data_IF_613045836105
#
_entry.id   IF_613045836105
#
_cell.length_a   1.000
_cell.length_b   1.000
_cell.length_c   1.000
_cell.angle_alpha   90.00
_cell.angle_beta   90.00
_cell.angle_gamma   90.00
#
_symmetry.space_group_name_H-M   'P 1'
#
loop_
_entity.id
_entity.type
_entity.pdbx_description
1 polymer ?
#
# COMPACT_ATOMS: atom_id res chain seq x y z
N UNK A 1 37.50 -8.33 -20.05
CA UNK A 1 37.49 -8.45 -18.55
C UNK A 1 36.18 -6.98 -18.16
N UNK A 2 36.93 -5.82 -18.84
CA UNK A 2 35.50 -4.41 -18.12
C UNK A 2 34.19 -4.77 -18.20
N UNK A 3 33.83 -5.47 -19.63
CA UNK A 3 32.08 -5.66 -19.72
C UNK A 3 31.68 -6.46 -18.98
N UNK A 4 32.01 -7.61 -18.36
CA UNK A 4 31.44 -8.53 -17.46
C UNK A 4 31.71 -7.66 -15.72
N UNK A 5 32.55 -7.12 -15.75
CA UNK A 5 32.98 -6.36 -14.10
C UNK A 5 31.11 -5.36 -14.02
N UNK A 6 31.06 -4.19 -15.68
CA UNK A 6 29.97 -3.70 -15.62
C UNK A 6 28.99 -4.58 -15.92
N UNK A 7 28.84 -5.91 -16.44
CA UNK A 7 27.28 -6.49 -16.21
C UNK A 7 26.98 -6.74 -14.87
N UNK A 8 27.76 -6.60 -13.73
CA UNK A 8 27.95 -7.00 -12.16
C UNK A 8 27.45 -6.33 -11.62
N UNK A 9 28.17 -5.17 -11.63
CA UNK A 9 27.88 -3.98 -10.95
C UNK A 9 26.66 -3.65 -11.43
N UNK A 10 26.32 -3.66 -12.63
CA UNK A 10 24.15 -3.33 -12.74
C UNK A 10 23.60 -4.27 -12.35
N UNK A 11 23.77 -5.65 -11.73
CA UNK A 11 23.22 -6.08 -11.24
C UNK A 11 22.99 -6.11 -9.85
N UNK A 12 24.08 -5.99 -9.26
CA UNK A 12 24.19 -5.66 -8.02
C UNK A 12 23.41 -4.26 -7.05
N UNK A 13 23.77 -3.51 -8.54
CA UNK A 13 22.70 -2.27 -8.06
C UNK A 13 21.21 -1.87 -7.99
N UNK A 14 20.85 -2.84 -8.84
CA UNK A 14 19.28 -3.31 -8.91
C UNK A 14 19.04 -4.39 -7.41
N UNK A 15 19.99 -4.93 -6.97
CA UNK A 15 19.34 -5.58 -5.86
C UNK A 15 18.63 -5.03 -4.30
N UNK A 16 18.99 -3.96 -4.68
CA UNK A 16 18.04 -3.13 -3.17
C UNK A 16 16.87 -2.68 -3.88
N UNK A 17 16.58 -2.84 -5.09
CA UNK A 17 15.09 -2.22 -5.49
C UNK A 17 13.83 -3.43 -4.82
N UNK A 18 13.07 -2.91 -4.37
CA UNK A 18 11.86 -3.46 -3.93
C UNK A 18 12.17 -4.42 -2.48
N UNK A 19 13.12 -4.50 -1.87
CA UNK A 19 13.77 -5.06 -0.29
C UNK A 19 11.99 -4.62 0.29
N UNK A 20 11.59 -6.02 0.63
CA UNK A 20 10.92 -5.91 2.20
C UNK A 20 10.99 -6.11 3.33
N UNK A 21 11.32 -5.43 4.50
CA UNK A 21 12.05 -5.78 5.76
C UNK A 21 11.36 -5.05 6.58
N UNK A 22 11.01 -5.03 7.74
CA UNK A 22 10.80 -4.26 9.17
C UNK A 22 11.67 -2.61 9.06
N UNK A 23 10.50 -1.46 9.18
CA UNK A 23 11.79 -0.28 8.89
C UNK A 23 11.74 0.04 10.21
N UNK A 24 13.15 0.71 10.26
CA UNK A 24 13.75 1.01 12.00
C UNK A 24 14.55 2.34 11.67
N UNK A 25 14.06 3.48 12.79
CA UNK A 25 14.66 4.22 12.28
C UNK A 25 16.50 4.04 12.31
N UNK A 26 16.49 5.54 11.69
CA UNK A 26 18.07 5.48 11.46
C UNK A 26 18.73 5.15 13.24
N UNK A 27 19.94 4.65 13.22
CA UNK A 27 20.93 4.83 14.17
C UNK A 27 21.09 6.31 14.63
N UNK A 28 20.95 6.26 16.24
CA UNK A 28 20.90 7.36 16.79
C UNK A 28 19.27 8.00 17.15
N UNK A 29 18.77 7.95 16.24
CA UNK A 29 17.37 8.57 15.86
C UNK A 29 16.19 7.77 16.51
N UNK A 30 15.11 7.76 17.27
CA UNK A 30 14.09 7.37 18.39
C UNK A 30 12.94 7.61 17.16
N UNK A 31 11.87 6.78 17.82
CA UNK A 31 10.64 7.22 16.86
C UNK A 31 9.71 8.30 17.28
N UNK A 32 9.30 8.71 16.68
CA UNK A 32 8.12 10.34 16.91
C UNK A 32 7.70 10.02 17.96
N UNK A 33 7.67 11.12 19.18
CA UNK A 33 7.21 11.23 20.40
C UNK A 33 5.32 10.78 20.35
N UNK A 34 4.95 10.52 21.72
CA UNK A 34 3.49 10.21 21.44
C UNK A 34 2.58 11.47 20.80
N UNK A 35 1.37 10.80 20.20
CA UNK A 35 0.38 12.01 19.71
C UNK A 35 -0.31 13.00 21.27
N UNK A 36 -0.72 14.18 20.88
CA UNK A 36 -1.27 14.89 22.09
C UNK A 36 -2.10 14.09 22.89
N UNK A 37 -2.61 14.09 23.95
CA UNK A 37 -3.62 13.36 24.82
C UNK A 37 -3.28 11.63 24.82
N UNK A 38 -2.28 11.07 24.46
CA UNK A 38 -1.88 10.42 24.50
C UNK A 38 -0.76 9.69 25.47
N UNK A 39 -0.49 8.76 26.31
CA UNK A 39 0.67 8.31 26.72
C UNK A 39 1.56 7.14 25.88
N UNK A 40 0.75 6.75 24.90
CA UNK A 40 1.06 5.45 24.68
C UNK A 40 1.92 5.67 23.04
N UNK A 41 3.05 5.83 22.92
CA UNK A 41 4.25 5.95 21.90
C UNK A 41 4.28 4.87 20.38
N UNK A 42 3.95 5.01 19.33
CA UNK A 42 3.17 4.01 18.33
C UNK A 42 4.42 3.57 18.22
N UNK A 43 4.30 2.00 17.65
CA UNK A 43 5.57 1.31 17.33
C UNK A 43 5.61 1.85 15.55
N UNK A 44 6.86 1.24 15.05
CA UNK A 44 6.83 1.77 13.19
C UNK A 44 6.11 0.83 12.72
N UNK A 45 5.30 -0.20 13.32
CA UNK A 45 4.49 -0.84 12.64
C UNK A 45 3.28 -0.02 12.58
N UNK A 46 2.44 0.70 13.56
CA UNK A 46 1.84 1.29 14.13
C UNK A 46 1.38 2.68 12.99
N UNK A 47 2.86 3.13 13.04
CA UNK A 47 2.84 4.57 12.02
C UNK A 47 3.04 4.17 10.46
N UNK A 48 2.85 2.66 9.99
CA UNK A 48 3.28 2.45 9.06
C UNK A 48 1.74 2.24 8.09
N UNK A 49 1.09 1.40 9.49
CA UNK A 49 -0.50 1.29 8.99
C UNK A 49 -1.21 2.30 8.13
N UNK A 50 -2.26 1.95 6.98
CA UNK A 50 -2.61 3.24 6.50
C UNK A 50 -3.76 2.91 6.78
N UNK A 51 -4.89 4.13 7.32
CA UNK A 51 -5.86 4.34 7.87
C UNK A 51 -6.88 4.52 7.10
N UNK A 52 -8.29 3.97 7.19
CA UNK A 52 -9.24 3.59 6.20
C UNK A 52 -9.78 4.21 5.31
N UNK A 53 -9.40 5.69 5.34
CA UNK A 53 -9.41 7.05 4.13
C UNK A 53 -8.34 6.83 3.30
N UNK A 54 -7.36 6.23 3.56
CA UNK A 54 -6.30 6.21 2.47
C UNK A 54 -6.30 4.83 1.72
N UNK A 55 -6.46 3.54 2.70
CA UNK A 55 -6.52 2.35 2.04
C UNK A 55 -8.49 2.01 2.52
N UNK A 56 -9.56 2.36 2.03
CA UNK A 56 -10.28 2.06 1.98
C UNK A 56 -11.00 0.63 2.33
N UNK A 57 -11.50 -0.46 2.77
CA UNK A 57 -11.94 -1.38 2.59
C UNK A 57 -12.76 -1.31 1.10
N UNK A 58 -12.59 -2.28 -0.15
CA UNK A 58 -13.43 -2.41 -1.42
C UNK A 58 -14.60 -3.22 -1.06
N UNK A 59 -15.47 -2.43 -0.52
CA UNK A 59 -16.80 -3.23 -0.72
C UNK A 59 -16.68 -4.35 -1.85
N UNK A 60 -16.05 -5.72 -1.10
CA UNK A 60 -16.73 -6.80 -2.16
C UNK A 60 -18.45 -7.41 -2.24
N UNK A 61 -18.91 -6.31 -2.98
CA UNK A 61 -19.89 -6.90 -3.89
C UNK A 61 -19.91 -8.45 -4.34
N UNK A 62 -20.26 -8.98 -4.06
CA UNK A 62 -20.44 -10.35 -3.75
C UNK A 62 -20.06 -10.95 -5.32
N UNK A 63 -21.08 -10.20 -6.24
CA UNK A 63 -20.77 -10.35 -7.85
C UNK A 63 -19.15 -10.27 -8.07
N UNK A 64 -18.42 -11.58 -8.16
CA UNK A 64 -17.02 -11.51 -8.39
C UNK A 64 -17.25 -11.58 -10.31
N UNK A 65 -18.78 -11.17 -11.14
CA UNK A 65 -18.64 -10.87 -12.53
C UNK A 65 -19.90 -10.23 -12.15
N UNK A 66 -19.92 -9.51 -13.50
CA UNK A 66 -21.33 -8.89 -14.17
C UNK A 66 -22.75 -9.94 -14.46
N UNK A 67 -23.34 -9.87 -13.30
CA UNK A 67 -25.04 -9.94 -13.69
C UNK A 67 -25.58 -9.57 -14.36
N UNK A 68 -26.25 -10.15 -15.16
CA UNK A 68 -27.32 -9.83 -16.15
C UNK A 68 -28.22 -9.12 -15.22
N UNK A 69 -28.88 -7.62 -15.45
CA UNK A 69 -29.53 -6.67 -14.83
C UNK A 69 -31.29 -6.90 -15.08
N UNK A 70 -31.94 -6.95 -14.69
CA UNK A 70 -33.47 -6.97 -14.76
C UNK A 70 -33.67 -5.95 -15.64
N UNK A 71 -34.68 -5.93 -16.96
CA UNK A 71 -35.05 -5.03 -17.78
C UNK A 71 -35.52 -3.91 -16.66
N UNK A 72 -35.19 -2.69 -17.11
CA UNK A 72 -35.73 -1.50 -16.00
C UNK A 72 -37.04 -1.32 -15.90
N UNK A 73 -38.10 -1.32 -15.56
CA UNK A 73 -39.62 -0.90 -15.28
C UNK A 73 -40.18 0.21 -15.79
N UNK A 74 -39.20 1.11 -15.66
CA UNK A 74 -38.92 2.53 -15.86
C UNK A 74 -38.62 3.03 -17.47
N UNK A 75 -37.75 2.12 -17.84
CA UNK A 75 -37.22 2.61 -19.47
C UNK A 75 -38.35 2.53 -20.50
N UNK A 76 -39.14 3.51 -20.14
CA UNK A 76 -40.26 3.92 -21.13
C UNK A 76 -40.16 4.90 -22.06
N UNK A 77 -40.39 4.59 -23.70
CA UNK A 77 -40.09 5.40 -24.65
C UNK A 77 -40.45 7.00 -24.44
N UNK A 78 -40.24 8.00 -25.39
CA UNK A 78 -40.51 9.45 -25.48
C UNK A 78 -41.74 9.61 -26.31
N UNK A 79 -42.85 10.15 -25.73
CA UNK A 79 -44.20 10.64 -26.38
C UNK A 79 -43.98 11.17 -27.46
#
# INVERSE_FOLDING_TARGET
MNRRIIAIVSVCLLAGCGQKADLKPLAGQTLPPAPLGSDVQPSSADLLELDTQAEPERNVELRRRSESREDDPFDLPPE
#
